data_IF_507604685691
#
_entry.id   IF_507604685691
#
_cell.length_a   1.000
_cell.length_b   1.000
_cell.length_c   1.000
_cell.angle_alpha   90.00
_cell.angle_beta   90.00
_cell.angle_gamma   90.00
#
_symmetry.space_group_name_H-M   'P 1'
#
loop_
_entity.id
_entity.type
_entity.pdbx_description
1 polymer ?
#
# COMPACT_ATOMS: atom_id res chain seq x y z
N UNK A 1 -5.54 4.69 40.95
CA UNK A 1 -5.94 5.18 40.13
C UNK A 1 -5.43 6.17 39.86
N UNK A 2 -4.10 6.44 39.09
CA UNK A 2 -3.56 7.65 38.64
C UNK A 2 -3.98 7.96 37.44
N UNK A 3 -4.71 9.22 37.14
CA UNK A 3 -5.11 9.91 36.32
C UNK A 3 -3.76 10.47 35.72
N UNK A 4 -3.22 9.70 34.49
CA UNK A 4 -2.61 10.01 33.93
C UNK A 4 -2.64 11.20 33.07
N UNK A 5 -2.45 12.42 33.20
CA UNK A 5 -2.80 13.93 32.41
C UNK A 5 -2.24 13.58 31.11
N UNK A 6 -2.34 13.64 30.16
CA UNK A 6 -1.82 13.81 28.59
C UNK A 6 -1.84 15.23 28.87
N UNK A 7 -0.91 15.36 28.67
CA UNK A 7 -0.20 17.06 28.35
C UNK A 7 -0.36 17.79 27.04
N UNK A 8 -1.38 17.37 26.58
CA UNK A 8 -1.55 18.45 24.91
C UNK A 8 -0.84 19.59 25.10
N UNK A 9 0.39 19.56 24.76
CA UNK A 9 2.14 20.58 24.71
C UNK A 9 1.16 21.15 23.05
N UNK A 10 0.67 21.97 23.43
CA UNK A 10 0.72 23.11 22.33
C UNK A 10 1.83 23.95 21.83
N UNK A 11 2.97 23.45 20.82
CA UNK A 11 3.99 24.78 20.43
C UNK A 11 3.68 25.57 19.40
N UNK A 12 3.79 27.12 20.61
CA UNK A 12 3.14 28.17 19.95
C UNK A 12 4.09 28.77 18.29
N UNK A 13 4.98 27.47 17.84
CA UNK A 13 5.69 28.08 16.78
C UNK A 13 5.71 26.72 15.34
N UNK A 14 4.79 26.32 14.42
CA UNK A 14 5.06 24.94 13.77
C UNK A 14 6.43 24.98 13.71
N UNK A 15 7.39 24.30 14.34
CA UNK A 15 8.43 24.14 13.91
C UNK A 15 8.60 23.22 12.38
N UNK A 16 9.39 22.99 11.94
CA UNK A 16 9.70 22.11 10.49
C UNK A 16 9.47 20.73 11.10
N UNK A 17 9.89 20.69 12.23
CA UNK A 17 9.81 18.94 13.02
C UNK A 17 8.89 18.85 13.34
N UNK A 18 7.69 19.31 13.89
CA UNK A 18 6.28 19.56 13.73
C UNK A 18 5.88 18.73 12.33
N UNK A 19 5.78 20.00 11.55
CA UNK A 19 5.37 19.41 9.63
C UNK A 19 5.73 17.80 9.52
N UNK A 20 7.16 17.66 9.55
CA UNK A 20 7.84 16.58 8.99
C UNK A 20 7.12 15.32 9.93
N UNK A 21 6.77 15.46 11.02
CA UNK A 21 6.31 14.84 12.04
C UNK A 21 4.78 14.74 11.71
N UNK A 22 3.83 15.39 11.18
CA UNK A 22 2.69 15.63 11.09
C UNK A 22 2.87 15.11 9.66
N UNK A 23 3.40 14.82 8.43
CA UNK A 23 3.25 14.37 7.37
C UNK A 23 3.86 12.60 7.59
N UNK A 24 5.02 12.76 8.09
CA UNK A 24 5.56 11.16 8.30
C UNK A 24 4.09 10.46 9.07
N UNK A 25 3.58 11.02 9.85
CA UNK A 25 2.52 10.00 10.85
C UNK A 25 1.53 9.53 9.66
N UNK A 26 0.92 10.52 8.58
CA UNK A 26 0.09 10.34 7.94
C UNK A 26 0.21 9.37 6.78
N UNK A 27 1.72 9.69 6.30
CA UNK A 27 1.92 8.83 5.31
C UNK A 27 2.06 7.03 5.89
N UNK A 28 2.75 7.12 7.20
CA UNK A 28 3.01 5.92 7.74
C UNK A 28 1.72 4.78 7.40
N UNK A 29 0.17 5.91 7.85
CA UNK A 29 -0.96 5.02 7.80
C UNK A 29 -1.76 5.05 6.28
N UNK A 30 -1.26 6.06 5.55
CA UNK A 30 -1.84 6.40 4.26
C UNK A 30 -0.53 6.45 2.79
N UNK A 31 0.13 5.44 2.93
CA UNK A 31 1.51 5.19 2.17
C UNK A 31 0.98 5.64 0.49
N UNK A 32 -0.11 5.30 0.01
CA UNK A 32 -0.23 5.84 -1.26
C UNK A 32 -0.84 7.04 -1.76
N UNK A 33 -0.82 8.17 -0.36
CA UNK A 33 -1.20 9.62 -0.46
C UNK A 33 -0.10 10.14 -0.94
N UNK A 34 -0.63 11.17 -1.90
CA UNK A 34 0.07 12.33 -2.81
C UNK A 34 0.59 13.61 -0.99
N UNK A 35 2.30 13.70 -1.46
CA UNK A 35 2.56 14.93 -0.44
C UNK A 35 2.67 15.81 -0.68
N UNK A 36 2.44 16.46 -1.83
CA UNK A 36 1.78 17.67 -2.50
C UNK A 36 0.67 17.97 -1.62
N UNK A 37 -0.28 17.16 -2.18
CA UNK A 37 -1.48 17.22 -1.53
C UNK A 37 -1.85 17.01 0.04
N UNK A 38 -0.90 16.38 0.82
CA UNK A 38 -0.74 16.09 2.46
C UNK A 38 -0.08 17.57 2.91
N UNK A 39 0.83 17.88 2.46
CA UNK A 39 1.09 19.23 2.49
C UNK A 39 0.12 20.43 2.74
N UNK A 40 -0.99 20.67 1.57
CA UNK A 40 -1.54 21.71 1.21
C UNK A 40 -2.42 21.31 2.93
N UNK A 41 -3.24 20.65 3.13
CA UNK A 41 -4.19 20.06 3.81
C UNK A 41 -3.29 20.36 5.14
N UNK A 42 -2.30 19.58 5.29
CA UNK A 42 -1.85 19.84 6.67
C UNK A 42 -1.85 21.16 6.78
N UNK A 43 -1.34 22.25 6.09
CA UNK A 43 -1.01 23.95 6.09
C UNK A 43 -2.99 24.20 6.97
N UNK A 44 -3.48 23.75 5.94
CA UNK A 44 -5.32 23.99 6.27
C UNK A 44 -5.25 23.75 8.03
N UNK A 45 -5.00 22.32 8.25
CA UNK A 45 -5.19 21.96 9.50
C UNK A 45 -3.76 22.25 11.08
N UNK A 46 -2.96 23.06 10.59
CA UNK A 46 -2.55 23.81 11.08
C UNK A 46 -1.45 22.63 11.56
N UNK A 47 -1.40 21.80 10.96
CA UNK A 47 -0.21 20.63 11.12
C UNK A 47 -0.54 20.14 11.87
N UNK A 48 -1.52 19.34 12.30
CA UNK A 48 -2.04 18.31 13.10
C UNK A 48 -2.33 16.93 12.33
N UNK A 49 -1.45 15.77 12.92
CA UNK A 49 -1.61 14.62 12.08
C UNK A 49 -3.00 13.62 12.39
N UNK A 50 -3.72 14.23 13.35
CA UNK A 50 -4.91 13.40 13.84
C UNK A 50 -6.47 14.49 12.79
N UNK A 51 -6.27 15.50 12.72
CA UNK A 51 -7.38 16.16 11.93
C UNK A 51 -7.26 15.80 10.60
N UNK A 52 -6.15 15.08 10.03
CA UNK A 52 -5.96 15.31 8.66
C UNK A 52 -6.43 13.76 8.41
N UNK A 53 -5.95 12.95 9.51
CA UNK A 53 -6.01 11.46 9.19
C UNK A 53 -7.80 11.51 9.29
N UNK A 54 -8.46 12.02 10.35
CA UNK A 54 -10.06 12.23 9.89
C UNK A 54 -10.60 12.98 8.93
N UNK A 55 -9.80 13.19 8.62
CA UNK A 55 -10.45 14.19 7.17
C UNK A 55 -10.25 13.09 5.90
N UNK A 56 -9.09 12.93 5.66
CA UNK A 56 -9.13 11.68 4.78
C UNK A 56 -9.91 9.90 4.74
N UNK A 57 -10.27 9.88 6.28
CA UNK A 57 -11.24 8.79 6.83
C UNK A 57 -12.35 9.42 6.18
N UNK A 58 -12.79 10.37 6.78
CA UNK A 58 -14.21 10.91 6.08
C UNK A 58 -14.51 10.97 4.63
N UNK A 59 -13.52 11.32 3.80
CA UNK A 59 -13.49 11.53 2.32
C UNK A 59 -13.27 9.69 1.86
N UNK A 60 -12.78 9.34 2.35
CA UNK A 60 -12.97 7.49 2.26
C UNK A 60 -14.53 7.04 2.54
N UNK A 61 -15.53 7.67 3.60
CA UNK A 61 -16.76 6.95 4.13
C UNK A 61 -17.63 7.75 2.82
N UNK A 62 -17.56 8.81 2.44
CA UNK A 62 -18.39 9.64 1.45
C UNK A 62 -17.49 8.87 0.54
N UNK A 63 -17.34 7.88 -0.32
CA UNK A 63 -17.24 7.52 -1.32
C UNK A 63 -15.72 8.06 -2.24
N UNK A 64 -15.35 9.25 -1.67
CA UNK A 64 -14.22 10.06 -2.40
C UNK A 64 -13.00 9.16 -2.17
N UNK A 65 -12.34 9.48 -3.37
CA UNK A 65 -10.98 9.19 -3.26
C UNK A 65 -9.60 10.56 -2.99
N UNK A 66 -8.83 10.11 -2.64
CA UNK A 66 -7.60 11.43 -2.16
C UNK A 66 -6.75 11.26 -3.23
N UNK A 67 -5.66 12.43 -3.65
CA UNK A 67 -4.66 12.02 -4.66
C UNK A 67 -3.55 11.49 -4.25
N UNK A 68 -3.57 10.59 -4.95
CA UNK A 68 -2.37 8.95 -4.81
C UNK A 68 -1.31 9.34 -5.32
N UNK A 69 -0.07 9.48 -4.70
CA UNK A 69 1.00 9.58 -5.92
C UNK A 69 1.40 8.70 -6.93
N UNK A 70 1.56 9.17 -7.64
CA UNK A 70 1.96 8.12 -9.51
C UNK A 70 2.79 7.41 -9.01
N UNK A 71 2.86 6.06 -8.84
CA UNK A 71 3.50 5.08 -8.52
C UNK A 71 3.98 4.76 -10.51
N UNK A 72 5.39 5.19 -10.66
CA UNK A 72 5.91 4.98 -11.70
C UNK A 72 6.29 2.98 -12.07
N UNK A 73 4.90 2.89 -12.62
CA UNK A 73 4.73 1.39 -13.09
C UNK A 73 6.21 1.30 -13.85
N UNK A 74 7.38 0.82 -13.03
CA UNK A 74 8.22 0.23 -14.01
C UNK A 74 7.68 -1.05 -14.91
N UNK A 75 7.27 -0.89 -16.01
CA UNK A 75 7.10 -2.11 -16.11
C UNK A 75 8.79 -2.93 -16.59
N UNK A 76 8.58 -4.23 -15.99
CA UNK A 76 9.60 -4.95 -16.05
C UNK A 76 9.77 -5.08 -17.34
N UNK A 77 11.24 -4.65 -18.15
CA UNK A 77 11.47 -4.77 -19.40
C UNK A 77 11.98 -6.79 -19.48
N UNK A 78 10.97 -6.83 -20.16
CA UNK A 78 11.60 -8.37 -20.83
C UNK A 78 12.29 -8.13 -22.33
N UNK A 79 13.68 -8.61 -21.70
CA UNK A 79 14.54 -8.22 -23.53
C UNK A 79 13.64 -9.14 -24.52
N UNK A 80 13.83 -8.45 -25.41
CA UNK A 80 13.26 -9.03 -26.57
C UNK A 80 14.86 -9.38 -27.55
N UNK A 81 15.14 -10.70 -27.08
CA UNK A 81 16.45 -11.08 -27.88
C UNK A 81 15.62 -11.67 -29.21
N UNK A 82 15.69 -10.83 -30.37
CA UNK A 82 15.45 -11.20 -31.53
C UNK A 82 16.70 -11.70 -32.14
N UNK A 83 16.52 -13.37 -32.14
CA UNK A 83 16.49 -14.49 -33.69
C UNK A 83 16.32 -16.08 -33.27
N UNK A 84 15.63 -16.00 -34.62
CA UNK A 84 14.91 -17.87 -34.57
C UNK A 84 16.44 -18.35 -34.28
N UNK A 85 15.85 -19.26 -33.24
CA UNK A 85 16.12 -20.44 -33.58
C UNK A 85 14.99 -21.59 -32.63
N UNK A 86 14.63 -22.54 -33.26
CA UNK A 86 14.61 -23.08 -32.13
C UNK A 86 12.83 -23.50 -31.24
N UNK A 87 11.78 -24.37 -32.05
CA UNK A 87 11.19 -25.42 -31.60
C UNK A 87 11.07 -25.97 -30.15
N UNK A 88 10.62 -25.75 -29.25
CA UNK A 88 10.65 -27.22 -27.61
C UNK A 88 11.06 -26.02 -26.80
N UNK A 89 10.15 -25.80 -25.83
CA UNK A 89 10.45 -26.40 -24.35
C UNK A 89 9.80 -24.67 -23.05
N UNK A 90 8.82 -25.27 -22.27
CA UNK A 90 8.15 -25.88 -22.28
C UNK A 90 7.15 -25.39 -20.89
N UNK A 91 5.51 -26.24 -21.55
CA UNK A 91 4.60 -25.74 -20.78
C UNK A 91 4.62 -26.49 -19.59
N UNK A 92 5.27 -26.28 -18.29
CA UNK A 92 5.67 -26.89 -17.12
C UNK A 92 4.14 -27.29 -16.65
N UNK A 93 3.02 -27.06 -16.64
CA UNK A 93 1.29 -27.62 -16.12
C UNK A 93 0.67 -27.82 -16.88
N UNK A 94 0.58 -28.67 -17.67
CA UNK A 94 -0.57 -29.27 -18.14
C UNK A 94 -0.65 -30.75 -19.19
N UNK A 95 -0.03 -32.03 -17.81
CA UNK A 95 0.04 -33.21 -18.40
C UNK A 95 -1.02 -33.88 -17.59
N UNK A 96 -1.94 -34.51 -18.92
CA UNK A 96 -3.04 -35.04 -18.02
C UNK A 96 -2.95 -36.02 -17.42
N UNK A 97 -2.07 -36.92 -17.26
CA UNK A 97 -0.91 -38.01 -16.20
C UNK A 97 -0.45 -37.10 -14.72
N UNK A 98 -0.50 -35.97 -14.91
CA UNK A 98 -0.40 -35.43 -13.43
C UNK A 98 -1.78 -35.07 -12.71
N UNK A 99 -2.50 -34.87 -13.49
CA UNK A 99 -4.65 -35.39 -12.90
C UNK A 99 -4.55 -36.71 -12.18
N UNK A 100 -4.33 -37.55 -13.09
CA UNK A 100 -4.55 -38.56 -12.90
C UNK A 100 -3.72 -39.29 -11.54
N UNK A 101 -2.71 -39.54 -11.30
CA UNK A 101 -2.02 -39.36 -10.12
C UNK A 101 -3.03 -38.70 -9.14
N UNK A 102 -3.11 -37.74 -9.15
CA UNK A 102 -4.27 -36.73 -7.47
C UNK A 102 -5.15 -37.75 -7.33
N UNK A 103 -6.18 -38.12 -8.33
CA UNK A 103 -7.02 -38.99 -7.96
C UNK A 103 -7.13 -40.00 -7.03
N UNK A 104 -5.88 -41.03 -7.86
CA UNK A 104 -5.26 -42.20 -7.10
C UNK A 104 -5.56 -42.36 -5.69
N UNK A 105 -4.61 -41.48 -4.92
CA UNK A 105 -4.21 -41.27 -3.34
C UNK A 105 -5.74 -40.93 -2.60
N UNK A 106 -6.61 -40.22 -3.64
CA UNK A 106 -7.86 -40.16 -2.62
C UNK A 106 -8.52 -41.27 -2.30
N UNK A 107 -8.37 -42.59 -3.29
CA UNK A 107 -9.12 -43.76 -2.63
C UNK A 107 -8.31 -44.81 -1.54
N UNK A 108 -7.28 -44.92 -1.55
CA UNK A 108 -6.27 -45.45 -0.42
C UNK A 108 -6.39 -45.27 0.59
N UNK A 109 -7.10 -44.16 1.39
CA UNK A 109 -7.44 -43.50 2.74
C UNK A 109 -8.36 -44.24 3.38
N UNK A 110 -9.10 -44.99 2.31
CA UNK A 110 -10.62 -45.07 3.44
C UNK A 110 -10.76 -46.99 3.14
N UNK A 111 -9.51 -47.50 3.43
CA UNK A 111 -9.35 -48.88 3.66
C UNK A 111 -9.44 -49.56 5.42
#
# INVERSE_FOLDING_TARGET
MSQSQVACQAPSSISDEAKDACESTVLGIFPDADQDWLSTISETHAYNAELVIALIADLLEDGKSYPKRARQRQKRKRSPSSEDVGEQVGKRFSGQKYRDKCLTKAYETTA
#
